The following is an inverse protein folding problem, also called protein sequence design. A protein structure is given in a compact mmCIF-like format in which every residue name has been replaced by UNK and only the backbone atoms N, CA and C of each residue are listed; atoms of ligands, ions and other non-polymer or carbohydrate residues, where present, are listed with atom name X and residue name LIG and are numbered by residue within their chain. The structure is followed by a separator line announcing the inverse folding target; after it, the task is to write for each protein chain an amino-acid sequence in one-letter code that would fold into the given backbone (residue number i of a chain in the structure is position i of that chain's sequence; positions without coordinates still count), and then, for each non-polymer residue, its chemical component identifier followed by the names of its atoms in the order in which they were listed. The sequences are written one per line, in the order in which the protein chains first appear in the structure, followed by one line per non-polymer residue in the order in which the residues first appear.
data_IF_329818784604
#
_entry.id   IF_329818784604
#
_cell.length_a   1.000
_cell.length_b   1.000
_cell.length_c   1.000
_cell.angle_alpha   90.00
_cell.angle_beta   90.00
_cell.angle_gamma   90.00
#
_symmetry.space_group_name_H-M   'P 1'
#
loop_
_entity.id
_entity.type
_entity.pdbx_description
1 polymer ?
#
# COMPACT_ATOMS: atom_id res chain seq x y z
N UNK A 1 24.20 -3.78 9.84
CA UNK A 1 23.53 -4.02 10.36
C UNK A 1 22.51 -2.51 10.74
N UNK A 2 23.64 -1.40 11.13
CA UNK A 2 23.31 -0.34 11.20
C UNK A 2 23.23 0.80 10.12
N UNK A 3 23.36 0.50 8.90
CA UNK A 3 23.64 1.13 7.34
C UNK A 3 21.92 0.65 6.97
N UNK A 4 21.66 -0.84 7.14
CA UNK A 4 20.13 -0.74 6.34
C UNK A 4 19.25 -0.79 7.51
N UNK A 5 19.20 -0.63 8.59
CA UNK A 5 18.12 -0.15 9.59
C UNK A 5 18.05 1.36 9.22
N UNK A 6 19.24 1.97 8.99
CA UNK A 6 19.12 3.55 8.82
C UNK A 6 18.43 3.73 7.26
N UNK A 7 18.80 3.03 6.46
CA UNK A 7 17.80 3.26 5.19
C UNK A 7 16.19 2.47 5.30
N UNK A 8 15.85 1.49 6.30
CA UNK A 8 14.85 0.96 6.16
C UNK A 8 13.26 2.15 7.04
N UNK A 9 14.25 2.54 8.36
CA UNK A 9 13.56 4.13 8.45
C UNK A 9 12.47 4.89 7.61
N UNK A 10 13.34 5.65 6.75
CA UNK A 10 12.87 6.91 5.43
C UNK A 10 11.80 5.86 4.68
N UNK A 11 12.54 4.28 4.37
CA UNK A 11 11.39 3.75 3.29
C UNK A 11 10.40 3.60 4.40
N UNK A 12 10.18 2.79 5.46
CA UNK A 12 8.82 3.41 6.04
C UNK A 12 7.94 4.02 6.39
N UNK A 13 8.59 5.71 6.61
CA UNK A 13 8.08 6.55 6.42
C UNK A 13 7.21 7.39 5.29
N UNK A 14 8.39 6.79 4.38
CA UNK A 14 7.92 7.36 2.11
C UNK A 14 7.41 6.29 1.96
N UNK A 15 6.82 4.78 2.37
CA UNK A 15 5.71 3.71 2.53
C UNK A 15 4.38 4.37 3.05
N UNK A 16 4.17 4.90 4.51
CA UNK A 16 3.09 5.36 5.24
C UNK A 16 2.83 6.52 4.68
N UNK A 17 3.70 7.17 4.23
CA UNK A 17 3.56 8.79 3.22
C UNK A 17 2.56 8.22 2.21
N UNK A 18 3.04 7.46 1.47
CA UNK A 18 2.35 7.18 -0.48
C UNK A 18 1.07 6.51 0.19
N UNK A 19 1.25 5.82 0.80
CA UNK A 19 -0.17 4.84 1.11
C UNK A 19 -1.27 6.04 1.63
N UNK A 20 -1.08 6.70 2.45
CA UNK A 20 -2.43 8.11 2.74
C UNK A 20 -2.08 9.56 1.49
N UNK A 21 -1.15 9.77 0.65
CA UNK A 21 -1.20 10.55 0.07
C UNK A 21 -2.13 10.25 -1.45
N UNK A 22 -1.82 8.49 -1.89
CA UNK A 22 -2.77 8.30 -2.79
C UNK A 22 -4.51 7.84 -2.20
N UNK A 23 -4.75 8.56 -1.15
CA UNK A 23 -6.32 8.42 -0.88
C UNK A 23 -7.07 9.39 -2.15
N UNK A 24 -8.00 8.43 -3.01
CA UNK A 24 -8.84 9.45 -3.61
C UNK A 24 -9.78 10.29 -3.52
N UNK A 25 -9.76 11.17 -4.23
CA UNK A 25 -10.39 12.06 -4.44
C UNK A 25 -12.18 11.91 -3.87
N UNK A 26 -12.93 11.91 -3.40
CA UNK A 26 -14.62 11.60 -2.57
C UNK A 26 -14.15 9.73 -2.76
N UNK A 27 -13.85 9.36 -1.79
CA UNK A 27 -13.97 7.87 -1.79
C UNK A 27 -15.17 7.23 -1.26
N UNK A 28 -15.60 6.66 -2.29
CA UNK A 28 -17.20 5.89 -1.59
C UNK A 28 -16.52 5.17 0.10
N UNK A 29 -16.97 5.43 1.05
CA UNK A 29 -16.92 4.85 2.08
C UNK A 29 -16.49 3.61 2.44
N UNK A 30 -17.86 2.85 2.32
CA UNK A 30 -17.47 1.40 2.06
C UNK A 30 -16.24 0.88 1.55
N UNK A 31 -16.24 0.76 0.12
CA UNK A 31 -15.63 -0.15 -0.17
C UNK A 31 -13.74 0.13 -0.10
N UNK A 32 -13.93 1.21 -0.16
CA UNK A 32 -12.44 1.93 0.58
C UNK A 32 -12.02 1.32 2.17
N UNK A 33 -12.98 1.80 2.92
CA UNK A 33 -12.69 0.81 4.23
C UNK A 33 -12.54 -0.72 4.21
N UNK A 34 -13.44 -1.53 2.85
CA UNK A 34 -12.65 -2.72 2.75
C UNK A 34 -11.56 -3.12 2.61
N UNK A 35 -11.15 -2.42 1.60
CA UNK A 35 -9.75 -2.78 0.98
C UNK A 35 -8.81 -2.36 1.89
N UNK A 36 -8.71 -0.98 2.91
CA UNK A 36 -7.40 -0.63 3.54
C UNK A 36 -7.44 -1.81 4.82
N UNK A 37 -8.83 -2.23 5.20
CA UNK A 37 -8.64 -3.75 6.24
C UNK A 37 -8.04 -5.17 5.65
N UNK A 38 -8.97 -5.17 3.61
CA UNK A 38 -7.87 -6.50 3.71
C UNK A 38 -6.36 -6.29 3.16
N UNK A 39 -5.95 -4.74 3.18
CA UNK A 39 -4.66 -4.52 2.71
C UNK A 39 -3.40 -4.61 4.04
N UNK A 40 -4.49 -4.50 5.30
CA UNK A 40 -3.91 -4.38 6.69
C UNK A 40 -3.93 -5.73 6.97
N UNK A 41 -4.94 -6.75 6.67
CA UNK A 41 -4.54 -8.16 7.17
C UNK A 41 -4.28 -8.96 6.32
N UNK A 42 -3.99 -8.69 4.62
CA UNK A 42 -2.49 -9.07 3.77
C UNK A 42 -1.42 -9.15 5.00
N UNK A 43 -0.90 -7.85 5.18
CA UNK A 43 0.67 -7.31 5.68
C UNK A 43 0.78 -8.20 7.13
N UNK A 44 -0.48 -8.02 7.67
CA UNK A 44 -0.69 -9.66 9.14
C UNK A 44 0.12 -10.77 8.39
N UNK A 45 -0.75 -11.60 7.76
CA UNK A 45 -0.27 -12.46 6.98
C UNK A 45 0.80 -12.71 6.78
N UNK A 46 1.46 -11.84 5.65
CA UNK A 46 2.62 -11.82 5.01
C UNK A 46 4.24 -11.42 6.29
N UNK A 47 3.75 -10.95 7.63
CA UNK A 47 4.59 -10.99 8.37
C UNK A 47 4.59 -12.18 8.96
N UNK A 48 3.48 -13.23 9.45
CA UNK A 48 3.38 -14.21 10.00
C UNK A 48 4.28 -15.23 8.94
N UNK A 49 4.13 -15.39 7.83
CA UNK A 49 4.45 -15.78 7.00
C UNK A 49 6.02 -16.52 7.02
N UNK A 50 6.50 -14.36 7.00
CA UNK A 50 7.84 -14.60 6.80
C UNK A 50 8.22 -15.09 8.37
N UNK A 51 7.74 -14.93 9.30
CA UNK A 51 7.87 -15.30 10.79
C UNK A 51 7.94 -16.96 10.74
N UNK A 52 7.00 -17.62 10.16
CA UNK A 52 7.11 -19.09 9.88
C UNK A 52 8.00 -19.20 9.41
N UNK A 53 8.92 -19.03 8.12
CA UNK A 53 9.69 -18.94 7.10
C UNK A 53 10.88 -18.94 7.95
N UNK A 54 11.19 -17.73 8.68
CA UNK A 54 12.71 -17.70 9.32
C UNK A 54 13.19 -18.59 10.28
N UNK A 55 11.51 -18.89 11.04
CA UNK A 55 11.71 -19.69 11.99
C UNK A 55 12.05 -21.13 12.15
N UNK A 56 11.68 -21.81 10.90
CA UNK A 56 11.89 -22.71 10.33
C UNK A 56 13.02 -23.22 9.57
N UNK A 57 14.11 -22.38 9.05
CA UNK A 57 14.87 -21.81 8.68
C UNK A 57 15.96 -21.89 9.19
N UNK A 58 15.68 -21.69 10.19
CA UNK A 58 17.15 -21.27 11.72
C UNK A 58 16.87 -22.75 12.52
N UNK A 59 15.70 -23.24 12.47
CA UNK A 59 15.40 -24.27 14.09
C UNK A 59 16.32 -25.13 14.05
N UNK A 60 17.40 -25.41 13.14
CA UNK A 60 18.46 -26.49 12.99
C UNK A 60 20.06 -25.90 13.19
N UNK A 61 19.78 -24.08 13.27
CA UNK A 61 21.18 -23.93 13.21
C UNK A 61 21.86 -23.30 14.87
N UNK A 62 22.87 -23.11 14.76
CA UNK A 62 23.67 -22.57 16.11
C UNK A 62 23.00 -21.30 16.65
N UNK A 63 22.52 -20.46 15.76
CA UNK A 63 21.98 -19.30 15.38
C UNK A 63 20.32 -19.37 16.05
N UNK A 64 19.97 -19.89 16.17
CA UNK A 64 18.77 -20.46 16.37
C UNK A 64 17.90 -19.51 16.88
N UNK A 65 18.39 -19.01 17.86
CA UNK A 65 17.81 -17.97 19.09
C UNK A 65 17.46 -16.43 18.45
N UNK A 66 18.26 -16.59 17.02
CA UNK A 66 18.29 -14.92 16.11
C UNK A 66 17.11 -14.64 15.45
N UNK A 67 16.32 -15.87 15.23
CA UNK A 67 15.01 -15.80 14.59
C UNK A 67 14.32 -15.03 14.73
N UNK A 68 13.98 -14.18 15.88
CA UNK A 68 12.74 -12.88 15.92
C UNK A 68 13.83 -11.98 15.13
N UNK A 69 14.64 -11.23 14.97
CA UNK A 69 16.09 -10.06 15.05
C UNK A 69 15.56 -10.24 13.51
N UNK A 70 16.12 -11.42 12.60
CA UNK A 70 15.78 -11.83 11.38
C UNK A 70 13.96 -11.67 10.69
N UNK A 71 13.46 -12.46 11.57
CA UNK A 71 12.48 -12.02 11.63
C UNK A 71 11.68 -10.68 11.20
N UNK A 72 12.22 -10.38 12.38
CA UNK A 72 12.02 -8.51 12.97
C UNK A 72 12.28 -7.24 11.27
N UNK A 73 13.66 -7.81 10.94
CA UNK A 73 14.55 -7.45 9.56
C UNK A 73 13.45 -7.28 8.40
N UNK A 74 12.83 -8.43 8.10
CA UNK A 74 12.32 -8.94 7.07
C UNK A 74 11.14 -8.06 7.15
N UNK A 75 10.16 -8.45 8.04
CA UNK A 75 9.24 -7.95 8.44
C UNK A 75 9.16 -6.07 7.76
N UNK A 76 10.14 -5.11 8.61
CA UNK A 76 10.47 -3.97 8.12
C UNK A 76 10.43 -3.94 6.74
N UNK A 77 10.80 -4.42 6.06
CA UNK A 77 11.17 -4.59 4.41
C UNK A 77 9.65 -4.50 3.99
N UNK A 78 9.13 -6.05 4.25
CA UNK A 78 8.04 -6.37 3.17
C UNK A 78 6.63 -5.48 3.47
N UNK A 79 6.36 -5.32 4.97
CA UNK A 79 5.13 -4.34 5.29
C UNK A 79 5.33 -3.33 4.74
N UNK A 80 5.82 -2.41 4.76
CA UNK A 80 5.94 -1.12 4.04
C UNK A 80 5.50 -1.24 2.57
N UNK A 81 6.35 -1.88 1.55
CA UNK A 81 6.32 -2.24 0.31
C UNK A 81 5.36 -2.70 -0.06
N UNK A 82 4.62 -3.58 0.63
CA UNK A 82 3.22 -3.80 0.70
C UNK A 82 2.07 -2.89 0.99
N UNK A 83 2.72 -2.01 1.69
CA UNK A 83 1.24 -0.83 2.25
C UNK A 83 1.64 -0.03 0.94
N UNK A 84 2.81 0.18 0.22
CA UNK A 84 3.09 1.61 -0.63
C UNK A 84 2.35 0.66 -1.70
N UNK A 85 2.51 -0.45 -2.06
CA UNK A 85 1.80 -1.27 -3.30
C UNK A 85 0.57 -0.98 -3.16
N UNK A 86 -0.25 -1.15 -2.12
CA UNK A 86 -1.84 -1.09 -2.08
C UNK A 86 -2.55 0.20 -1.57
N UNK A 87 -1.48 1.23 -1.20
CA UNK A 87 -2.17 2.48 -1.49
C UNK A 87 -2.02 2.82 -3.71
N UNK A 88 -0.77 2.89 -4.12
CA UNK A 88 -1.03 2.55 -5.44
C UNK A 88 -2.02 1.82 -5.86
N UNK A 89 -2.59 0.80 -6.09
CA UNK A 89 -3.59 -0.04 -5.78
C UNK A 89 -5.03 0.36 -5.72
N UNK A 90 -5.23 0.97 -4.84
CA UNK A 90 -6.11 1.72 -4.03
C UNK A 90 -6.43 2.83 -5.23
N UNK A 91 -5.70 4.04 -5.34
CA UNK A 91 -5.51 5.02 -6.40
C UNK A 91 -5.97 4.52 -7.80
N UNK A 92 -5.60 3.05 -8.19
CA UNK A 92 -6.06 2.75 -9.91
C UNK A 92 -6.97 2.39 -9.81
N UNK A 93 -7.72 1.18 -8.60
CA UNK A 93 -9.22 1.42 -8.47
C UNK A 93 -10.08 1.96 -8.15
N UNK A 94 -9.95 3.24 -7.34
CA UNK A 94 -11.30 4.21 -6.74
C UNK A 94 -10.80 5.52 -7.16
N UNK A 95 -9.52 5.49 -7.30
CA UNK A 95 -9.43 7.03 -8.46
C UNK A 95 -9.94 7.15 -9.65
N UNK A 96 -10.55 8.40 -9.22
CA UNK A 96 -12.01 9.20 -10.57
C UNK A 96 -10.89 9.11 -11.64
N UNK A 97 -11.34 8.13 -12.54
CA UNK A 97 -10.84 8.60 -14.30
C UNK A 97 -11.99 9.49 -14.56
N UNK A 98 -11.34 10.99 -14.21
CA UNK A 98 -11.92 11.95 -14.39
C UNK A 98 -13.05 12.09 -15.55
N UNK A 99 -13.93 12.66 -15.44
CA UNK A 99 -15.18 12.84 -16.67
C UNK A 99 -14.30 12.96 -18.06
N UNK A 100 -14.27 12.13 -18.71
CA UNK A 100 -13.90 12.70 -20.34
C UNK A 100 -14.95 14.23 -20.37
N UNK A 101 -13.95 15.08 -20.75
CA UNK A 101 -14.66 16.58 -21.24
C UNK A 101 -16.26 16.25 -21.92
N UNK A 102 -17.03 16.64 -20.43
CA UNK A 102 -18.30 16.67 -21.79
C UNK A 102 -17.93 17.28 -22.96
N UNK A 103 -17.99 16.65 -24.04
CA UNK A 103 -17.91 17.47 -25.13
C UNK A 103 -18.99 18.60 -24.91
N UNK A 104 -18.37 19.67 -25.70
CA UNK A 104 -19.19 21.30 -25.26
C UNK A 104 -20.47 21.11 -26.11
N UNK A 105 -21.62 20.35 -25.75
CA UNK A 105 -22.70 20.49 -26.46
C UNK A 105 -23.27 21.38 -25.36
N UNK A 106 -22.86 22.85 -25.38
CA UNK A 106 -24.13 23.64 -24.57
C UNK A 106 -23.70 25.11 -25.47
N UNK A 107 -22.11 25.53 -26.26
CA UNK A 107 -22.45 26.50 -26.91
C UNK A 107 -22.29 26.56 -28.57
N UNK A 108 -23.97 26.76 -28.99
CA UNK A 108 -24.39 27.41 -30.13
C UNK A 108 -25.74 27.24 -30.60
N UNK A 109 -26.82 27.11 -29.38
CA UNK A 109 -27.92 26.95 -29.81
C UNK A 109 -28.58 28.78 -30.36
N UNK A 110 -27.60 29.69 -29.94
CA UNK A 110 -27.82 31.04 -30.77
C UNK A 110 -28.17 31.08 -31.80
N UNK A 111 -27.97 30.21 -32.88
CA UNK A 111 -28.35 30.08 -34.71
C UNK A 111 -29.40 30.11 -34.45
N UNK A 112 -30.31 29.41 -34.29
CA UNK A 112 -31.54 29.24 -34.46
C UNK A 112 -32.59 30.95 -34.22
N UNK A 113 -32.05 31.84 -35.21
CA UNK A 113 -33.06 32.73 -35.46
C UNK A 113 -34.69 32.40 -36.12
N UNK A 114 -36.01 32.01 -35.59
CA UNK A 114 -36.70 32.50 -36.09
C UNK A 114 -37.58 33.37 -36.96
#
# INVERSE_FOLDING_TARGET
MLFAVSLMIPLLVLAVWVFWRLTPPRPETGPVRAFNAAAVVLALVLAGGIAWYVQGSMAGGTDRGMWPVVTAYYVMAVVPLWLAVAGVLRRLIFGARGPSKPLEISQDLSKTRF
#
